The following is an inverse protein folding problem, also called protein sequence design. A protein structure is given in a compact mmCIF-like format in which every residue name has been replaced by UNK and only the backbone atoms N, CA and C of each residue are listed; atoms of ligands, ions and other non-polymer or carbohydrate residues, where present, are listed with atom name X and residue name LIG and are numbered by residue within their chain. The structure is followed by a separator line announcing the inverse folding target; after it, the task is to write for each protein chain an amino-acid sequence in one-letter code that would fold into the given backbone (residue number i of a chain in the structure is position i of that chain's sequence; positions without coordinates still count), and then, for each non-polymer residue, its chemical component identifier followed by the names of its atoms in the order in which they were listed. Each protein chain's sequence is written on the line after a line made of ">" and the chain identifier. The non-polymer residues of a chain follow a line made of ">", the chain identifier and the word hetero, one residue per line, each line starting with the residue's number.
data_IF_379965331457
#
_entry.id   IF_379965331457
#
_cell.length_a   1.000
_cell.length_b   1.000
_cell.length_c   1.000
_cell.angle_alpha   90.00
_cell.angle_beta   90.00
_cell.angle_gamma   90.00
#
_symmetry.space_group_name_H-M   'P 1'
#
loop_
_entity.id
_entity.type
_entity.pdbx_description
1 polymer ?
#
# COMPACT_ATOMS: atom_id res chain seq x y z
N UNK A 1 -6.91 -15.87 39.23
CA UNK A 1 -8.42 -15.95 38.98
C UNK A 1 -8.73 -17.37 38.85
N UNK A 2 -10.08 -17.81 40.05
CA UNK A 2 -10.69 -19.39 40.06
C UNK A 2 -11.25 -19.61 38.45
N UNK A 3 -11.05 -21.15 38.07
CA UNK A 3 -11.37 -21.80 36.87
C UNK A 3 -13.14 -21.51 36.61
N UNK A 4 -13.63 -21.69 37.50
CA UNK A 4 -15.02 -21.23 38.08
C UNK A 4 -15.46 -20.45 37.62
N UNK A 5 -14.70 -19.09 37.49
CA UNK A 5 -15.13 -17.88 36.78
C UNK A 5 -15.04 -17.42 35.33
N UNK A 6 -15.16 -19.39 34.46
CA UNK A 6 -14.85 -19.23 33.08
C UNK A 6 -16.61 -19.19 32.48
N UNK A 7 -17.59 -19.66 33.45
CA UNK A 7 -18.75 -18.97 32.71
C UNK A 7 -19.11 -17.43 33.27
N UNK A 8 -18.67 -17.06 33.89
CA UNK A 8 -18.89 -15.43 34.33
C UNK A 8 -19.38 -14.76 32.73
N UNK A 9 -20.12 -13.63 33.20
CA UNK A 9 -20.66 -13.24 32.17
C UNK A 9 -19.58 -12.18 31.41
N UNK A 10 -19.24 -11.68 32.40
CA UNK A 10 -17.83 -11.03 31.90
C UNK A 10 -17.16 -11.53 31.38
N UNK A 11 -16.59 -12.68 32.02
CA UNK A 11 -15.63 -13.12 30.98
C UNK A 11 -15.85 -13.88 29.04
N UNK A 12 -17.74 -14.41 29.59
CA UNK A 12 -17.64 -14.74 28.19
C UNK A 12 -18.21 -13.52 27.53
N UNK A 13 -18.12 -12.38 27.75
CA UNK A 13 -18.49 -11.01 27.24
C UNK A 13 -17.22 -10.88 26.80
N UNK A 14 -15.87 -10.66 26.96
CA UNK A 14 -14.62 -10.35 27.12
C UNK A 14 -13.79 -11.74 26.21
N UNK A 15 -13.93 -12.72 26.28
CA UNK A 15 -13.55 -14.13 25.15
C UNK A 15 -14.92 -13.81 23.79
N UNK A 16 -15.88 -13.43 23.59
CA UNK A 16 -16.48 -12.93 22.52
C UNK A 16 -16.40 -11.68 21.93
N UNK A 17 -15.84 -11.02 22.53
CA UNK A 17 -15.09 -9.62 22.23
C UNK A 17 -13.57 -9.82 21.62
N UNK A 18 -13.03 -10.56 22.26
CA UNK A 18 -11.37 -10.84 21.66
C UNK A 18 -11.85 -11.61 20.30
N UNK A 19 -12.54 -12.36 19.90
CA UNK A 19 -13.00 -13.65 18.93
C UNK A 19 -13.31 -12.67 17.89
N UNK A 20 -14.17 -11.91 18.14
CA UNK A 20 -14.92 -10.58 17.19
C UNK A 20 -14.01 -9.62 16.42
N UNK A 21 -12.73 -9.32 17.35
CA UNK A 21 -12.18 -8.75 17.17
C UNK A 21 -10.92 -9.64 15.96
N UNK A 22 -11.02 -10.54 15.64
CA UNK A 22 -10.26 -11.92 14.82
C UNK A 22 -10.49 -10.87 13.88
N UNK A 23 -9.86 -10.87 12.41
CA UNK A 23 -10.06 -11.11 11.13
C UNK A 23 -11.09 -12.04 10.60
N UNK A 24 -10.82 -12.95 11.02
CA UNK A 24 -11.36 -14.33 10.37
C UNK A 24 -13.18 -14.05 10.66
N UNK A 25 -13.41 -13.01 12.02
CA UNK A 25 -14.86 -12.71 12.01
C UNK A 25 -15.45 -12.12 11.00
N UNK A 26 -14.38 -10.91 10.83
CA UNK A 26 -14.86 -9.41 10.48
C UNK A 26 -15.36 -9.86 8.90
N UNK A 27 -14.75 -10.76 8.29
CA UNK A 27 -15.06 -11.24 7.09
C UNK A 27 -16.38 -12.04 6.67
N UNK A 28 -16.76 -12.92 8.19
CA UNK A 28 -18.26 -13.34 8.03
C UNK A 28 -19.45 -12.48 7.80
N UNK A 29 -20.05 -12.97 7.01
CA UNK A 29 -21.62 -12.49 7.20
C UNK A 29 -22.08 -12.52 8.12
N UNK A 30 -23.19 -11.50 8.52
CA UNK A 30 -24.08 -11.08 9.36
C UNK A 30 -25.07 -12.29 10.23
N UNK A 31 -25.42 -13.64 8.68
CA UNK A 31 -25.79 -14.78 9.16
C UNK A 31 -25.13 -16.05 9.48
N UNK A 32 -23.97 -15.44 9.03
CA UNK A 32 -22.86 -17.01 9.65
C UNK A 32 -22.41 -16.43 11.33
N UNK A 33 -22.36 -15.07 11.21
CA UNK A 33 -22.02 -14.64 13.13
C UNK A 33 -22.56 -15.27 13.45
N UNK A 34 -23.86 -14.57 13.64
CA UNK A 34 -25.29 -15.64 14.15
C UNK A 34 -25.23 -17.33 14.19
N UNK A 35 -25.09 -17.80 13.57
CA UNK A 35 -25.01 -19.38 13.72
C UNK A 35 -23.55 -19.71 14.77
N UNK A 36 -22.62 -18.77 14.42
CA UNK A 36 -21.14 -19.14 15.48
C UNK A 36 -21.24 -18.43 16.54
N UNK A 37 -22.05 -17.44 16.63
CA UNK A 37 -22.43 -16.91 18.29
C UNK A 37 -23.95 -18.10 18.90
N UNK A 38 -24.48 -18.92 17.96
CA UNK A 38 -25.02 -19.89 18.86
C UNK A 38 -24.53 -21.35 18.97
N UNK A 39 -23.51 -21.60 18.18
CA UNK A 39 -22.14 -22.84 18.53
C UNK A 39 -21.71 -22.13 19.54
N UNK A 40 -20.89 -21.23 19.78
CA UNK A 40 -20.12 -20.34 20.93
C UNK A 40 -21.06 -20.60 22.33
N UNK A 41 -22.19 -20.20 22.47
CA UNK A 41 -23.21 -20.22 23.30
C UNK A 41 -23.59 -21.75 23.88
N UNK A 42 -23.93 -22.00 22.62
CA UNK A 42 -24.37 -23.91 23.16
C UNK A 42 -23.26 -24.59 23.92
N UNK A 43 -21.96 -24.56 23.02
CA UNK A 43 -20.61 -25.29 23.44
C UNK A 43 -19.71 -25.12 24.77
N UNK A 44 -20.17 -23.33 25.34
CA UNK A 44 -19.38 -23.20 26.22
C UNK A 44 -19.53 -23.95 27.35
N UNK A 45 -20.54 -24.12 28.03
CA UNK A 45 -21.03 -25.04 28.94
C UNK A 45 -20.46 -26.42 28.71
N UNK A 46 -20.42 -27.09 27.72
CA UNK A 46 -19.96 -28.29 27.31
C UNK A 46 -18.45 -28.67 27.43
N UNK A 47 -17.71 -27.61 26.99
CA UNK A 47 -16.42 -26.96 27.05
C UNK A 47 -15.69 -27.23 28.57
N UNK A 48 -16.48 -26.17 29.00
CA UNK A 48 -16.46 -25.95 30.65
C UNK A 48 -15.99 -27.55 31.18
N UNK A 49 -16.99 -27.85 31.19
CA UNK A 49 -17.17 -29.30 32.12
C UNK A 49 -16.43 -30.59 31.66
N UNK A 50 -15.91 -30.19 30.38
CA UNK A 50 -14.83 -31.40 30.05
C UNK A 50 -13.49 -30.80 30.54
N UNK A 51 -13.27 -29.67 30.93
CA UNK A 51 -11.19 -28.84 30.71
C UNK A 51 -11.37 -28.47 32.07
N UNK A 52 -12.45 -28.25 33.04
CA UNK A 52 -12.45 -28.15 34.50
C UNK A 52 -11.53 -28.93 35.22
N UNK A 53 -11.53 -30.01 34.60
CA UNK A 53 -10.69 -30.80 35.47
C UNK A 53 -9.12 -31.38 35.06
N UNK A 54 -9.18 -30.89 33.76
CA UNK A 54 -7.64 -30.53 33.51
C UNK A 54 -7.12 -29.48 33.38
N UNK A 55 -7.36 -28.04 33.59
CA UNK A 55 -6.67 -26.99 33.65
C UNK A 55 -7.12 -26.63 34.74
N UNK A 56 -6.09 -25.73 35.44
CA UNK A 56 -6.14 -25.00 36.82
C UNK A 56 -6.16 -23.43 36.65
N UNK A 57 -5.73 -22.90 35.57
CA UNK A 57 -5.47 -21.61 35.07
C UNK A 57 -7.11 -21.19 33.96
N UNK A 58 -7.51 -20.42 34.82
CA UNK A 58 -8.76 -19.72 33.66
C UNK A 58 -8.07 -19.16 32.86
N UNK A 59 -6.75 -18.27 32.43
CA UNK A 59 -6.38 -17.82 31.16
C UNK A 59 -6.11 -18.91 30.24
N UNK A 60 -5.70 -20.40 30.69
CA UNK A 60 -5.17 -21.47 29.64
C UNK A 60 -6.88 -22.10 29.11
N UNK A 61 -7.83 -22.19 29.75
CA UNK A 61 -9.22 -22.34 29.58
C UNK A 61 -9.54 -21.60 28.33
N UNK A 62 -9.65 -20.09 28.66
CA UNK A 62 -10.20 -19.10 27.85
C UNK A 62 -9.14 -19.22 26.46
N UNK A 63 -7.45 -19.35 26.89
CA UNK A 63 -7.02 -19.29 25.44
C UNK A 63 -7.16 -20.71 24.50
N UNK A 64 -7.68 -21.72 25.04
CA UNK A 64 -7.87 -23.23 24.32
C UNK A 64 -9.25 -23.04 24.02
N UNK A 65 -10.28 -22.79 24.65
CA UNK A 65 -11.48 -22.18 23.90
C UNK A 65 -11.84 -21.13 22.78
N UNK A 66 -11.03 -20.20 23.21
CA UNK A 66 -10.33 -19.39 21.54
C UNK A 66 -9.77 -19.63 21.04
N UNK A 67 -8.86 -20.70 20.57
CA UNK A 67 -8.67 -21.40 19.60
C UNK A 67 -9.18 -22.43 19.12
N UNK A 68 -9.54 -23.43 19.52
CA UNK A 68 -10.73 -24.64 19.25
C UNK A 68 -11.77 -23.74 18.24
N UNK A 69 -12.67 -22.74 18.95
CA UNK A 69 -13.69 -22.30 17.99
C UNK A 69 -12.91 -21.44 17.05
N UNK A 70 -11.85 -20.59 17.19
CA UNK A 70 -11.48 -19.99 15.58
C UNK A 70 -10.85 -21.25 14.59
N UNK A 71 -10.62 -22.50 15.50
CA UNK A 71 -10.26 -23.77 14.50
C UNK A 71 -11.36 -23.92 13.37
N UNK A 72 -12.69 -24.53 14.53
CA UNK A 72 -13.83 -24.51 13.85
C UNK A 72 -14.65 -23.74 13.18
N UNK A 73 -14.29 -22.52 13.17
CA UNK A 73 -14.94 -21.47 12.37
C UNK A 73 -13.89 -21.44 10.90
N UNK A 74 -12.57 -21.59 10.83
CA UNK A 74 -11.88 -21.52 9.80
C UNK A 74 -12.17 -22.95 9.20
N UNK A 75 -12.77 -24.49 9.77
CA UNK A 75 -12.55 -25.67 8.72
C UNK A 75 -14.20 -25.02 8.12
N UNK A 76 -14.91 -24.71 8.97
CA UNK A 76 -16.28 -24.46 8.42
C UNK A 76 -16.62 -23.56 7.60
N UNK A 77 -15.87 -22.52 7.64
CA UNK A 77 -16.24 -21.20 6.71
C UNK A 77 -14.99 -21.01 6.16
N UNK A 78 -14.30 -21.58 4.89
CA UNK A 78 -13.02 -21.48 4.48
C UNK A 78 -13.12 -20.11 3.32
N UNK A 79 -13.97 -18.67 3.99
CA UNK A 79 -14.21 -17.85 3.38
C UNK A 79 -13.15 -16.43 3.77
N UNK A 80 -11.85 -16.58 3.04
CA UNK A 80 -11.09 -15.16 2.67
C UNK A 80 -11.64 -14.44 1.67
N UNK A 81 -11.81 -13.46 1.58
CA UNK A 81 -12.55 -12.87 0.63
C UNK A 81 -11.06 -12.96 -0.25
N UNK A 82 -11.48 -13.64 -1.29
CA UNK A 82 -10.23 -13.47 -2.39
C UNK A 82 -9.96 -11.94 -2.15
N UNK A 83 -8.25 -11.98 -2.17
CA UNK A 83 -7.82 -10.29 -1.84
C UNK A 83 -8.10 -9.97 -3.19
N UNK A 84 -8.68 -8.51 -3.30
CA UNK A 84 -9.25 -8.03 -5.06
C UNK A 84 -8.20 -7.84 -5.81
N UNK A 85 -7.62 -8.75 -6.51
CA UNK A 85 -6.72 -8.34 -7.74
C UNK A 85 -6.88 -7.32 -8.49
N UNK A 86 -6.45 -5.94 -7.85
CA UNK A 86 -6.36 -5.06 -7.75
C UNK A 86 -4.37 -4.46 -8.68
N UNK A 87 -4.54 -5.19 -9.70
CA UNK A 87 -3.21 -5.37 -10.50
C UNK A 87 -2.29 -6.37 -9.99
N UNK A 88 -2.05 -7.54 -11.12
CA UNK A 88 -0.85 -8.23 -10.93
C UNK A 88 0.26 -6.61 -11.46
N UNK A 89 0.75 -6.70 -10.32
CA UNK A 89 2.57 -6.02 -9.87
C UNK A 89 2.93 -6.12 -8.47
N UNK A 90 3.47 -7.54 -8.16
CA UNK A 90 4.68 -7.51 -7.20
C UNK A 90 4.25 -6.93 -5.62
N UNK A 91 3.79 -8.11 -5.48
CA UNK A 91 3.48 -8.25 -3.41
C UNK A 91 4.25 -9.25 -3.50
N UNK A 92 5.32 -9.53 -2.59
CA UNK A 92 5.77 -11.16 -2.69
C UNK A 92 4.93 -11.97 -1.81
N UNK A 93 5.03 -13.24 -2.14
CA UNK A 93 4.49 -14.36 -1.67
C UNK A 93 5.54 -14.44 -0.28
N UNK A 94 4.61 -14.11 0.56
CA UNK A 94 5.21 -14.27 2.24
C UNK A 94 5.92 -15.50 2.11
N UNK A 95 7.20 -15.92 2.18
CA UNK A 95 8.39 -16.69 2.11
C UNK A 95 7.68 -17.89 3.01
N UNK A 96 7.43 -19.04 2.49
CA UNK A 96 7.57 -20.53 2.73
C UNK A 96 8.41 -20.79 3.75
N UNK A 97 8.80 -20.59 4.78
CA UNK A 97 9.64 -20.93 5.32
C UNK A 97 10.05 -22.14 5.24
N UNK A 98 11.02 -22.62 5.13
CA UNK A 98 11.38 -23.83 4.08
C UNK A 98 11.77 -25.18 5.49
N UNK A 99 10.82 -25.92 5.47
CA UNK A 99 11.02 -26.80 7.27
C UNK A 99 11.52 -27.84 6.79
N UNK A 100 12.20 -28.22 5.89
CA UNK A 100 13.11 -29.14 5.11
C UNK A 100 14.90 -28.75 4.93
N UNK A 101 15.46 -29.34 5.05
CA UNK A 101 16.97 -29.57 4.97
C UNK A 101 16.97 -29.34 3.30
N UNK A 102 16.50 -30.28 2.60
CA UNK A 102 16.72 -30.42 1.05
C UNK A 102 15.70 -28.64 0.32
N UNK A 103 14.91 -28.35 1.27
CA UNK A 103 14.13 -27.22 0.93
C UNK A 103 15.64 -25.93 0.84
N UNK A 104 15.72 -25.92 2.48
CA UNK A 104 17.06 -24.94 2.41
C UNK A 104 17.91 -24.97 1.70
N UNK A 105 18.46 -26.06 1.32
CA UNK A 105 19.33 -25.89 0.42
C UNK A 105 19.59 -25.31 -0.72
N UNK A 106 18.10 -26.22 -1.79
CA UNK A 106 17.50 -25.49 -3.01
C UNK A 106 17.20 -23.39 -2.78
N UNK A 107 16.75 -23.55 -1.50
CA UNK A 107 16.26 -22.06 -1.74
C UNK A 107 17.62 -21.34 -1.39
N UNK A 108 18.66 -21.15 -0.73
CA UNK A 108 19.92 -20.71 -1.03
C UNK A 108 20.67 -21.17 -2.03
N UNK A 109 20.65 -21.96 -2.80
CA UNK A 109 20.82 -22.28 -4.19
C UNK A 109 20.91 -21.14 -5.25
N UNK A 110 19.29 -20.96 -4.87
CA UNK A 110 18.45 -20.31 -5.92
C UNK A 110 18.62 -18.48 -5.12
N UNK A 111 18.75 -18.52 -4.59
CA UNK A 111 19.44 -17.11 -3.60
C UNK A 111 20.52 -16.55 -4.25
N UNK A 112 21.77 -17.94 -4.18
CA UNK A 112 22.72 -17.39 -5.03
C UNK A 112 22.86 -16.71 -6.56
N UNK A 113 22.03 -18.07 -6.78
CA UNK A 113 22.13 -17.80 -8.42
C UNK A 113 21.25 -16.12 -8.81
N UNK A 114 20.40 -16.07 -8.07
CA UNK A 114 19.64 -14.50 -8.13
C UNK A 114 21.01 -13.50 -7.52
N UNK A 115 21.66 -13.38 -6.46
CA UNK A 115 22.15 -12.18 -6.13
C UNK A 115 23.66 -12.47 -7.34
N UNK A 116 23.79 -13.41 -8.32
CA UNK A 116 24.88 -13.62 -9.15
C UNK A 116 24.53 -12.70 -10.32
N UNK A 117 23.04 -13.36 -10.76
CA UNK A 117 22.46 -12.29 -11.72
C UNK A 117 22.01 -11.08 -11.73
N UNK A 118 22.08 -10.64 -10.78
CA UNK A 118 21.88 -9.37 -10.29
C UNK A 118 22.95 -8.33 -10.29
N UNK A 119 24.26 -8.95 -9.75
CA UNK A 119 25.16 -8.35 -10.00
C UNK A 119 25.87 -8.61 -11.49
N UNK A 120 25.79 -9.51 -11.85
CA UNK A 120 25.74 -9.42 -13.13
C UNK A 120 25.38 -8.53 -14.38
N UNK A 121 24.29 -8.11 -14.11
CA UNK A 121 22.91 -7.41 -14.49
C UNK A 121 23.71 -6.05 -13.98
N UNK A 122 23.81 -5.56 -12.86
CA UNK A 122 24.00 -4.11 -12.23
C UNK A 122 26.06 -3.94 -12.56
N UNK A 123 26.69 -4.90 -13.29
CA UNK A 123 27.91 -4.88 -13.83
C UNK A 123 28.10 -4.24 -15.14
N UNK A 124 27.11 -5.14 -15.50
CA UNK A 124 26.31 -4.57 -17.51
C UNK A 124 25.85 -3.40 -17.68
N UNK A 125 24.93 -3.06 -16.15
CA UNK A 125 24.30 -1.57 -16.56
C UNK A 125 25.58 -0.61 -15.85
N UNK A 126 26.22 -0.82 -15.15
CA UNK A 126 27.44 0.37 -15.01
C UNK A 126 28.43 0.51 -15.87
N UNK A 127 28.78 -0.74 -16.98
CA UNK A 127 29.77 -0.94 -17.91
C UNK A 127 29.15 -0.33 -19.24
N UNK A 128 27.59 -0.01 -19.15
CA UNK A 128 27.18 0.26 -20.32
C UNK A 128 25.77 0.88 -19.87
N UNK A 129 25.98 1.78 -20.61
CA UNK A 129 24.74 2.84 -20.66
C UNK A 129 23.43 2.38 -21.45
N UNK A 130 22.86 1.90 -20.82
CA UNK A 130 21.28 1.63 -21.64
C UNK A 130 20.63 2.65 -22.12
N UNK A 131 20.88 2.49 -23.79
CA UNK A 131 20.38 3.92 -24.48
C UNK A 131 18.62 3.70 -24.60
N UNK A 132 17.82 4.44 -24.19
CA UNK A 132 16.07 4.32 -23.88
C UNK A 132 15.94 4.02 -25.57
N UNK A 133 14.79 3.27 -25.51
CA UNK A 133 14.20 2.76 -26.24
C UNK A 133 13.81 4.13 -26.89
N UNK A 134 13.75 4.26 -28.46
CA UNK A 134 13.49 5.56 -29.09
C UNK A 134 11.60 5.61 -28.96
N UNK A 135 11.08 6.98 -28.70
CA UNK A 135 9.53 7.11 -28.68
C UNK A 135 9.02 6.63 -29.62
N UNK A 136 8.09 5.66 -29.58
CA UNK A 136 7.01 5.21 -30.71
C UNK A 136 5.97 6.64 -30.88
N UNK A 137 6.50 7.49 -31.74
CA UNK A 137 5.20 8.31 -32.08
C UNK A 137 3.79 7.95 -33.38
N UNK A 138 3.79 6.38 -33.40
CA UNK A 138 2.86 6.26 -34.44
C UNK A 138 1.84 6.01 -33.65
N UNK A 139 0.71 6.71 -33.86
CA UNK A 139 -0.58 6.48 -33.91
C UNK A 139 -1.11 5.07 -34.33
N UNK A 140 -1.51 4.11 -32.80
CA UNK A 140 -1.43 3.13 -33.01
C UNK A 140 -3.36 2.73 -32.87
N UNK A 141 -4.17 4.15 -32.59
CA UNK A 141 -5.23 4.27 -32.86
C UNK A 141 -5.60 3.82 -33.98
N UNK A 142 -6.18 2.64 -34.81
CA UNK A 142 -7.11 2.46 -35.76
C UNK A 142 -8.59 3.51 -35.46
N UNK A 143 -8.30 4.52 -35.68
CA UNK A 143 -9.82 5.23 -35.67
C UNK A 143 -11.14 3.93 -36.25
N UNK A 144 -11.50 3.37 -35.73
CA UNK A 144 -13.04 2.37 -35.95
C UNK A 144 -13.67 3.43 -36.64
N UNK A 145 -14.48 3.44 -38.18
CA UNK A 145 -15.63 3.51 -38.56
C UNK A 145 -16.77 3.95 -37.75
N UNK A 146 -17.67 5.20 -37.43
CA UNK A 146 -18.46 5.51 -36.43
C UNK A 146 -19.42 4.39 -37.20
N UNK A 147 -19.54 3.73 -36.28
CA UNK A 147 -21.05 2.49 -36.54
C UNK A 147 -22.12 2.90 -36.32
N UNK A 148 -22.76 4.06 -35.49
CA UNK A 148 -23.85 4.29 -35.28
C UNK A 148 -24.33 5.74 -35.30
N UNK A 149 -24.19 6.11 -37.10
CA UNK A 149 -24.04 7.76 -37.27
C UNK A 149 -25.37 8.16 -37.05
N UNK A 150 -26.19 7.67 -37.39
CA UNK A 150 -27.73 7.48 -37.80
C UNK A 150 -28.67 7.48 -36.47
N UNK A 151 -28.21 6.57 -35.16
CA UNK A 151 -28.36 6.89 -33.80
C UNK A 151 -28.28 8.13 -32.64
N UNK A 152 -27.01 8.42 -33.49
CA UNK A 152 -26.38 9.54 -33.01
C UNK A 152 -27.09 11.19 -33.28
N UNK A 153 -27.68 11.13 -35.12
CA UNK A 153 -28.01 11.68 -35.30
C UNK A 153 -30.11 12.15 -34.79
N UNK A 154 -30.36 10.63 -34.41
CA UNK A 154 -32.03 11.10 -34.34
C UNK A 154 -31.87 11.25 -32.82
N UNK A 155 -30.65 10.76 -32.09
CA UNK A 155 -30.89 11.49 -30.49
C UNK A 155 -30.72 13.13 -30.80
N UNK A 156 -29.77 13.20 -31.33
CA UNK A 156 -29.25 14.51 -31.70
C UNK A 156 -30.72 15.81 -32.05
N UNK A 157 -31.34 14.74 -32.70
CA UNK A 157 -32.51 15.69 -33.67
C UNK A 157 -33.75 15.36 -32.23
N UNK A 158 -33.72 14.58 -31.14
CA UNK A 158 -34.97 14.30 -30.41
C UNK A 158 -34.48 15.03 -29.21
N UNK A 159 -33.17 15.24 -28.90
CA UNK A 159 -33.00 16.56 -28.36
C UNK A 159 -33.75 17.72 -28.64
N UNK A 160 -33.03 18.31 -29.39
CA UNK A 160 -33.18 19.43 -30.46
C UNK A 160 -34.67 20.10 -29.89
N UNK A 161 -35.18 18.87 -30.78
CA UNK A 161 -37.24 18.88 -30.67
C UNK A 161 -37.46 18.94 -29.48
N UNK A 162 -37.00 18.36 -28.37
CA UNK A 162 -36.95 18.96 -26.91
C UNK A 162 -36.81 20.05 -26.41
N UNK A 163 -35.65 20.55 -26.60
CA UNK A 163 -35.35 22.02 -26.03
C UNK A 163 -36.45 23.12 -27.09
N UNK A 164 -37.02 22.76 -27.72
CA UNK A 164 -37.80 23.15 -29.28
C UNK A 164 -39.20 23.36 -28.17
N UNK A 165 -39.89 22.35 -27.75
CA UNK A 165 -40.80 22.41 -26.50
C UNK A 165 -40.95 22.75 -25.46
N UNK A 166 -39.77 23.35 -24.94
CA UNK A 166 -39.55 23.59 -23.65
C UNK A 166 -39.60 25.19 -23.86
N UNK A 167 -38.34 25.17 -24.84
CA UNK A 167 -38.32 27.18 -25.05
C UNK A 167 -39.91 27.68 -25.25
N UNK A 168 -40.45 26.60 -26.79
CA UNK A 168 -42.33 27.24 -26.82
C UNK A 168 -42.81 27.43 -25.53
N UNK A 169 -42.96 26.35 -24.76
CA UNK A 169 -43.81 26.25 -23.55
C UNK A 169 -43.47 27.41 -22.36
N UNK A 170 -42.09 27.87 -22.28
CA UNK A 170 -42.06 28.75 -21.62
C UNK A 170 -42.39 30.33 -22.17
N UNK A 171 -41.79 30.31 -23.66
CA UNK A 171 -42.33 31.73 -24.54
C UNK A 171 -43.65 32.01 -24.54
N UNK A 172 -44.74 30.95 -24.57
CA UNK A 172 -45.69 31.35 -25.08
C UNK A 172 -46.51 32.17 -23.63
N UNK A 173 -46.26 32.23 -22.67
CA UNK A 173 -46.88 32.78 -21.14
C UNK A 173 -46.32 34.21 -21.28
N UNK A 174 -45.42 34.53 -21.94
CA UNK A 174 -44.71 36.45 -22.09
C UNK A 174 -45.52 36.97 -23.53
N UNK A 175 -46.02 37.37 -23.57
CA UNK A 175 -46.35 37.99 -25.00
C UNK A 175 -45.58 39.23 -25.52
N UNK A 176 -44.01 38.90 -26.19
CA UNK A 176 -43.16 39.36 -26.41
C UNK A 176 -43.26 39.20 -27.86
N UNK A 177 -44.34 39.18 -28.75
CA UNK A 177 -44.30 39.36 -30.29
C UNK A 177 -44.34 40.69 -31.03
N UNK A 178 -43.51 41.66 -30.52
CA UNK A 178 -42.82 42.64 -30.50
C UNK A 178 -41.28 42.72 -31.54
N UNK A 179 -40.55 41.69 -31.29
CA UNK A 179 -39.46 41.56 -32.00
C UNK A 179 -39.61 41.01 -33.64
N UNK A 180 -40.73 39.61 -33.10
CA UNK A 180 -41.45 39.42 -35.03
C UNK A 180 -42.00 40.40 -35.35
N UNK A 181 -42.73 41.07 -35.44
CA UNK A 181 -43.82 42.17 -36.37
C UNK A 181 -42.18 42.93 -36.40
N UNK A 182 -41.98 43.21 -37.45
CA UNK A 182 -41.31 44.09 -38.41
C UNK A 182 -42.35 45.51 -38.20
N UNK A 183 -41.77 46.54 -37.72
CA UNK A 183 -42.26 48.06 -37.50
C UNK A 183 -42.61 48.45 -39.28
N UNK A 184 -44.29 48.97 -39.43
CA UNK A 184 -44.39 48.66 -40.63
C UNK A 184 -43.49 50.13 -41.61
N UNK A 185 -42.74 50.05 -41.88
CA UNK A 185 -42.10 51.28 -42.46
C UNK A 185 -42.24 51.56 -44.02
N UNK A 186 -43.01 53.00 -44.26
CA UNK A 186 -43.45 53.30 -45.27
C UNK A 186 -42.93 53.14 -47.03
N UNK A 187 -41.51 52.64 -47.03
CA UNK A 187 -41.09 52.24 -48.16
C UNK A 187 -40.84 50.58 -48.57
N UNK A 188 -41.67 50.81 -49.57
CA UNK A 188 -42.08 49.82 -50.64
C UNK A 188 -41.20 49.84 -51.82
N UNK A 189 -39.94 49.47 -52.33
CA UNK A 189 -38.60 49.36 -53.01
C UNK A 189 -37.72 48.24 -52.71
N UNK A 190 -37.07 47.66 -53.12
CA UNK A 190 -37.51 47.03 -54.78
C UNK A 190 -36.01 45.92 -54.56
N UNK A 191 -36.43 44.96 -55.27
CA UNK A 191 -35.58 44.06 -55.86
C UNK A 191 -34.07 44.46 -56.30
N UNK A 192 -32.82 43.73 -55.79
CA UNK A 192 -31.59 42.95 -56.50
C UNK A 192 -30.59 42.47 -55.63
N UNK A 193 -30.45 40.96 -55.73
CA UNK A 193 -29.55 41.02 -56.65
C UNK A 193 -27.59 40.76 -55.82
N UNK A 194 -27.41 39.46 -55.60
CA UNK A 194 -26.70 38.78 -55.10
C UNK A 194 -25.04 39.38 -56.33
N UNK A 195 -23.72 38.99 -55.12
CA UNK A 195 -23.10 38.70 -55.94
C UNK A 195 -21.85 38.18 -54.65
N UNK A 196 -21.32 37.36 -55.31
CA UNK A 196 -19.92 36.40 -54.75
C UNK A 196 -18.77 37.24 -54.96
N UNK A 197 -17.70 37.02 -53.82
CA UNK A 197 -16.34 37.53 -54.31
C UNK A 197 -15.27 36.73 -53.50
N UNK A 198 -14.41 35.81 -53.71
CA UNK A 198 -13.52 35.51 -53.51
C UNK A 198 -11.75 35.69 -52.90
N UNK A 199 -11.38 35.63 -52.43
CA UNK A 199 -9.78 35.66 -51.92
C UNK A 199 -9.13 37.30 -51.66
N UNK A 200 -8.81 37.31 -50.56
CA UNK A 200 -7.09 37.29 -50.95
C UNK A 200 -6.57 37.62 -49.43
N UNK A 201 -5.18 36.82 -49.05
CA UNK A 201 -4.49 36.96 -47.96
C UNK A 201 -4.28 38.02 -47.07
N UNK A 202 -3.99 37.94 -45.82
CA UNK A 202 -3.25 39.07 -45.05
C UNK A 202 -2.34 38.48 -44.07
N UNK A 203 -1.44 38.33 -44.63
CA UNK A 203 0.27 38.73 -44.26
C UNK A 203 -0.35 40.01 -43.29
N UNK A 204 -0.29 39.43 -41.64
CA UNK A 204 -0.26 40.12 -40.29
C UNK A 204 1.12 40.06 -39.38
N UNK A 205 2.10 41.40 -39.94
CA UNK A 205 3.13 41.96 -38.83
C UNK A 205 2.83 41.55 -37.64
N UNK A 206 3.46 40.92 -36.37
CA UNK A 206 3.06 41.10 -35.34
C UNK A 206 4.42 40.92 -34.08
N UNK A 207 4.35 42.20 -34.64
CA UNK A 207 5.51 42.42 -33.22
C UNK A 207 4.14 42.50 -31.95
N UNK A 208 4.02 41.71 -31.30
CA UNK A 208 3.87 42.07 -30.34
C UNK A 208 4.63 40.90 -29.07
N UNK A 209 5.35 42.28 -28.32
CA UNK A 209 5.83 41.79 -26.50
C UNK A 209 5.55 40.42 -26.33
N UNK A 210 6.32 39.49 -26.11
CA UNK A 210 5.80 38.51 -25.13
C UNK A 210 6.88 38.36 -23.86
N UNK A 211 7.28 39.29 -22.74
CA UNK A 211 7.83 38.81 -22.06
C UNK A 211 8.47 37.41 -21.38
N UNK A 212 9.69 37.00 -22.46
CA UNK A 212 10.02 35.59 -22.58
C UNK A 212 11.14 35.96 -21.06
N UNK A 213 10.37 35.33 -19.72
CA UNK A 213 11.04 34.88 -18.75
C UNK A 213 12.01 33.88 -18.73
N UNK A 214 13.46 34.19 -18.96
CA UNK A 214 14.88 33.12 -19.29
C UNK A 214 15.46 33.40 -18.23
N UNK A 215 15.69 31.74 -17.61
CA UNK A 215 15.76 31.11 -16.51
C UNK A 215 17.71 30.96 -16.71
N UNK A 216 18.50 31.96 -16.48
CA UNK A 216 19.91 31.22 -16.50
C UNK A 216 20.64 30.24 -15.33
N UNK A 217 20.79 29.24 -15.83
CA UNK A 217 21.91 28.85 -15.18
C UNK A 217 22.93 29.43 -15.13
N UNK A 218 23.71 29.24 -14.07
CA UNK A 218 24.77 30.23 -14.29
C UNK A 218 25.88 29.57 -14.68
N UNK A 219 26.81 30.23 -15.16
CA UNK A 219 28.08 29.71 -16.20
C UNK A 219 28.71 28.52 -15.76
N UNK A 220 28.63 27.81 -16.41
CA UNK A 220 29.46 26.11 -16.69
C UNK A 220 30.79 26.39 -16.69
N UNK A 221 31.67 26.88 -15.83
CA UNK A 221 33.21 27.29 -15.88
C UNK A 221 33.57 25.47 -15.53
N UNK A 222 33.68 24.95 -15.91
CA UNK A 222 34.74 23.29 -15.71
C UNK A 222 36.41 24.12 -14.97
N UNK A 223 35.73 23.69 -13.52
CA UNK A 223 37.04 24.21 -12.74
C UNK A 223 37.64 22.67 -12.60
N UNK A 224 39.08 23.03 -13.15
CA UNK A 224 39.94 21.34 -12.58
C UNK A 224 40.36 21.97 -11.06
N UNK A 225 40.23 21.13 -10.15
CA UNK A 225 40.39 20.90 -8.91
C UNK A 225 42.17 20.86 -8.86
N UNK A 226 42.71 21.92 -8.45
CA UNK A 226 43.39 21.97 -7.73
C UNK A 226 43.54 21.95 -6.52
N UNK A 227 44.04 20.55 -5.44
CA UNK A 227 43.85 20.32 -4.39
C UNK A 227 44.58 21.23 -3.06
N UNK A 228 44.67 22.28 -2.89
CA UNK A 228 44.83 22.95 -1.67
C UNK A 228 44.42 24.23 -1.55
N UNK A 229 42.69 24.86 -2.21
CA UNK A 229 41.95 25.61 -1.63
C UNK A 229 41.28 25.41 -0.42
N UNK A 230 41.84 25.41 0.59
CA UNK A 230 41.04 26.22 2.06
C UNK A 230 39.90 26.88 1.71
N UNK A 231 38.56 27.03 0.96
CA UNK A 231 37.72 27.33 0.91
C UNK A 231 36.27 26.55 0.71
N UNK A 232 35.83 26.06 2.04
CA UNK A 232 34.57 25.18 2.02
C UNK A 232 33.99 25.81 3.29
N UNK A 233 34.30 26.48 3.95
CA UNK A 233 33.32 27.36 5.40
C UNK A 233 32.51 28.08 4.66
N UNK A 234 31.58 27.56 4.33
CA UNK A 234 29.76 28.51 4.50
C UNK A 234 28.99 26.89 3.97
N UNK A 235 28.99 25.72 3.85
CA UNK A 235 27.97 24.72 3.38
C UNK A 235 27.34 24.65 4.71
N UNK A 236 26.46 24.32 4.40
CA UNK A 236 24.79 23.92 4.76
C UNK A 236 25.34 22.56 5.56
N UNK A 237 26.04 21.48 5.58
CA UNK A 237 26.54 20.41 5.98
C UNK A 237 27.29 20.00 7.12
N UNK A 238 27.77 21.21 7.77
CA UNK A 238 28.79 21.86 8.77
C UNK A 238 27.16 21.40 10.35
N UNK A 239 26.14 21.30 9.90
CA UNK A 239 25.08 21.17 10.96
C UNK A 239 24.71 19.81 11.14
N UNK A 240 25.45 18.83 10.21
CA UNK A 240 25.40 17.28 10.31
C UNK A 240 26.38 16.86 11.20
N UNK A 241 26.35 15.98 12.75
CA UNK A 241 27.29 15.43 13.53
C UNK A 241 28.13 14.83 11.91
N UNK A 242 29.32 15.29 12.39
CA UNK A 242 30.40 14.42 11.68
C UNK A 242 30.76 12.86 12.51
N UNK A 243 29.90 11.63 11.52
CA UNK A 243 30.37 10.56 12.55
C UNK A 243 31.98 10.22 11.84
N UNK A 244 33.03 9.76 12.67
CA UNK A 244 33.86 9.63 12.45
C UNK A 244 33.75 7.72 12.20
N UNK A 245 33.99 7.02 10.98
CA UNK A 245 34.19 6.01 10.33
C UNK A 245 35.22 4.87 10.71
N UNK A 246 35.35 4.81 12.28
CA UNK A 246 36.90 4.09 12.92
C UNK A 246 35.78 3.05 12.97
N UNK A 247 34.46 2.91 13.08
CA UNK A 247 33.63 1.50 13.52
C UNK A 247 32.50 0.72 12.78
N UNK A 248 32.66 1.37 11.79
CA UNK A 248 31.98 1.14 10.65
C UNK A 248 31.96 0.16 9.51
N UNK A 249 32.52 -0.99 10.44
CA UNK A 249 32.82 -2.28 9.91
C UNK A 249 32.09 -3.76 9.85
N UNK A 250 31.77 -3.50 11.33
CA UNK A 250 30.85 -4.11 12.16
C UNK A 250 29.08 -3.92 12.81
N UNK A 251 28.51 -3.44 10.98
CA UNK A 251 27.08 -2.88 10.89
C UNK A 251 26.18 -3.73 10.02
N UNK A 252 26.35 -4.86 9.76
CA UNK A 252 26.10 -5.58 8.73
C UNK A 252 26.61 -6.88 9.14
N UNK A 253 25.57 -7.94 9.57
CA UNK A 253 25.48 -9.16 10.15
C UNK A 253 25.98 -9.24 11.86
N UNK A 254 25.05 -9.37 12.96
CA UNK A 254 25.23 -10.32 13.86
C UNK A 254 24.42 -10.02 14.68
N UNK A 255 22.72 -10.94 14.79
CA UNK A 255 22.07 -11.38 16.04
C UNK A 255 22.78 -12.69 16.41
N UNK A 256 23.50 -13.11 15.56
CA UNK A 256 24.37 -14.65 16.25
C UNK A 256 25.21 -14.44 17.20
N UNK A 257 26.04 -13.72 17.12
CA UNK A 257 27.36 -13.34 18.31
C UNK A 257 26.77 -12.36 19.24
N UNK A 258 25.88 -11.79 19.65
CA UNK A 258 25.01 -11.00 20.40
C UNK A 258 24.68 -12.04 21.46
N UNK A 259 24.13 -13.18 21.14
CA UNK A 259 23.74 -14.03 21.79
C UNK A 259 24.53 -15.29 21.87
N UNK A 260 25.41 -15.12 21.21
CA UNK A 260 27.11 -15.94 22.23
C UNK A 260 27.39 -15.49 23.39
N UNK A 261 28.10 -14.19 22.79
CA UNK A 261 28.39 -13.21 24.29
C UNK A 261 27.83 -13.15 25.27
N UNK A 262 26.22 -13.45 25.42
CA UNK A 262 25.67 -13.69 26.38
C UNK A 262 25.30 -14.80 26.70
N UNK A 263 25.29 -15.71 26.38
CA UNK A 263 25.20 -17.18 26.38
C UNK A 263 26.73 -17.74 26.89
N UNK A 264 27.90 -16.78 27.02
CA UNK A 264 29.23 -17.46 27.54
C UNK A 264 29.19 -16.20 28.59
N UNK A 265 29.08 -15.30 28.35
CA UNK A 265 28.61 -14.80 29.90
C UNK A 265 27.67 -15.22 31.42
N UNK A 266 26.72 -15.27 30.77
CA UNK A 266 25.37 -16.60 31.50
C UNK A 266 26.44 -18.01 32.02
N UNK A 267 27.12 -18.45 31.14
CA UNK A 267 27.85 -19.53 31.48
C UNK A 267 28.89 -19.24 32.43
N UNK A 268 29.81 -17.89 32.33
CA UNK A 268 30.90 -17.81 33.39
C UNK A 268 29.67 -17.96 34.54
N UNK A 269 29.17 -16.79 34.55
CA UNK A 269 28.19 -16.45 35.70
C UNK A 269 27.93 -17.68 36.80
N UNK A 270 27.43 -18.86 35.50
CA UNK A 270 26.57 -19.87 36.47
C UNK A 270 27.53 -20.67 37.24
N UNK A 271 28.86 -20.99 36.10
CA UNK A 271 30.08 -21.33 36.74
C UNK A 271 30.72 -20.74 38.12
N UNK A 272 30.40 -19.53 38.33
CA UNK A 272 30.42 -18.61 39.34
C UNK A 272 30.09 -18.64 40.41
N UNK A 273 28.81 -19.10 40.20
CA UNK A 273 27.62 -19.56 41.26
C UNK A 273 27.50 -20.21 41.86
N UNK A 274 28.50 -21.48 41.36
CA UNK A 274 28.45 -23.04 41.36
C UNK A 274 29.32 -23.55 42.65
N UNK A 275 30.77 -22.61 41.54
CA UNK A 275 31.91 -22.24 42.94
C UNK A 275 31.44 -21.76 44.00
N UNK A 276 30.92 -21.05 44.25
CA UNK A 276 30.53 -20.24 45.60
C UNK A 276 29.80 -20.95 46.30
N UNK A 277 28.49 -21.53 46.17
CA UNK A 277 27.73 -22.51 46.56
C UNK A 277 28.25 -23.90 47.23
N UNK A 278 29.28 -24.55 46.36
CA UNK A 278 30.58 -25.29 46.89
C UNK A 278 31.00 -24.86 47.83
N UNK A 279 31.61 -23.59 48.11
CA UNK A 279 32.18 -23.13 49.23
C UNK A 279 31.69 -22.61 50.02
N UNK A 280 30.12 -22.19 50.07
CA UNK A 280 29.46 -22.02 51.15
C UNK A 280 28.83 -23.47 51.86
N UNK A 281 28.93 -24.45 51.21
CA UNK A 281 28.53 -25.71 51.47
C UNK A 281 29.54 -26.55 52.58
N UNK A 282 30.61 -25.98 51.96
CA UNK A 282 32.22 -26.28 52.60
C UNK A 282 32.14 -25.60 53.97
N UNK A 283 32.03 -24.18 54.30
CA UNK A 283 31.47 -23.75 55.39
C UNK A 283 30.60 -24.11 56.29
N UNK A 284 29.31 -24.45 55.30
CA UNK A 284 28.62 -24.95 56.58
C UNK A 284 28.54 -26.29 56.98
N UNK A 285 29.10 -27.14 56.10
CA UNK A 285 30.25 -28.81 56.70
C UNK A 285 30.72 -28.51 57.79
N UNK A 286 31.93 -27.38 57.73
CA UNK A 286 32.63 -26.93 58.79
C UNK A 286 32.32 -26.71 60.05
N UNK A 287 31.17 -25.48 59.82
CA UNK A 287 30.55 -25.32 61.35
C UNK A 287 29.26 -26.26 61.94
N UNK A 288 29.23 -27.15 60.80
CA UNK A 288 28.35 -28.94 61.71
C UNK A 288 29.30 -29.61 62.04
N UNK A 289 30.42 -29.63 61.54
CA UNK A 289 31.98 -30.59 62.68
C UNK A 289 32.41 -30.00 63.51
N UNK A 290 31.83 -28.83 64.48
CA UNK A 290 32.14 -28.64 65.59
C UNK A 290 30.86 -28.53 66.42
#
# INVERSE_FOLDING_TARGET
>A
MSVNSFLSKENISTLWDVITDEDIFKFLSKDIQTKVLQVFTQNLKGFFDNEKIKTNVLMDMNKKYMILLLEHIKKIYPQQPNKIKIHDDIIPKSPKEAITYEEIHSDRKSQFDKDLNNRQEDFNNAMSIKVPPVPDFTDKLVEEPIMEMDKIIKEMMMQRNYEIEVINKNVSSTKDDGWLQSQETSIKRGKNTVTTDTDTSTDIDRNNVFNKKNVSWGFNETREYQENDKIMEDNIFKKLKKINNENTTALINDSSELNNFNENKLNNLENQIKILNDRVNLILNILQTK
#
